data_IF_017580965462
#
_entry.id   IF_017580965462
#
_cell.length_a   1.000
_cell.length_b   1.000
_cell.length_c   1.000
_cell.angle_alpha   90.00
_cell.angle_beta   90.00
_cell.angle_gamma   90.00
#
_symmetry.space_group_name_H-M   'P 1'
#
loop_
_entity.id
_entity.type
_entity.pdbx_description
1 polymer ?
#
# COMPACT_ATOMS: atom_id res chain seq x y z
N UNK A 1 10.40 19.58 -6.16
CA UNK A 1 9.98 18.45 -6.84
C UNK A 1 8.71 17.88 -6.86
N UNK A 2 8.25 17.32 -8.02
CA UNK A 2 6.67 17.25 -8.17
C UNK A 2 6.23 15.33 -7.63
N UNK A 3 5.34 15.27 -7.01
CA UNK A 3 4.94 14.17 -6.71
C UNK A 3 4.95 12.84 -7.66
N UNK A 4 5.29 13.35 -9.00
CA UNK A 4 5.31 11.98 -10.03
C UNK A 4 6.77 11.81 -9.89
N UNK A 5 7.65 12.65 -9.99
CA UNK A 5 9.00 12.16 -10.04
C UNK A 5 9.70 11.61 -8.41
N UNK A 6 8.78 12.31 -7.67
CA UNK A 6 9.24 11.02 -6.30
C UNK A 6 8.51 9.96 -6.15
N UNK A 7 7.54 9.72 -6.78
CA UNK A 7 6.96 8.43 -6.82
C UNK A 7 7.95 7.59 -7.45
N UNK A 8 8.15 8.30 -8.71
CA UNK A 8 9.40 7.31 -9.80
C UNK A 8 10.86 6.99 -9.10
N UNK A 9 11.12 8.15 -8.32
CA UNK A 9 12.11 7.69 -7.53
C UNK A 9 12.02 6.72 -6.37
N UNK A 10 10.90 6.51 -5.70
CA UNK A 10 10.37 5.85 -4.80
C UNK A 10 10.49 4.23 -5.61
N UNK A 11 9.55 4.05 -6.63
CA UNK A 11 9.51 2.72 -7.18
C UNK A 11 10.86 2.32 -7.48
N UNK A 12 11.97 3.21 -8.43
CA UNK A 12 12.92 2.62 -8.93
C UNK A 12 13.61 2.19 -7.56
N UNK A 13 13.42 2.99 -5.92
CA UNK A 13 14.21 2.61 -4.81
C UNK A 13 13.35 0.98 -4.54
N UNK A 14 11.84 0.68 -4.47
CA UNK A 14 11.26 -0.72 -4.12
C UNK A 14 11.84 -1.43 -5.23
N UNK A 15 12.05 -1.29 -6.29
CA UNK A 15 12.57 -2.22 -7.64
C UNK A 15 13.98 -2.87 -7.69
N UNK A 16 14.97 -2.21 -7.38
CA UNK A 16 16.23 -2.14 -6.48
C UNK A 16 16.63 -2.66 -5.36
N UNK A 17 15.45 -3.43 -4.18
CA UNK A 17 15.64 -3.83 -3.51
C UNK A 17 15.63 -5.43 -3.13
N UNK A 18 16.79 -5.70 -3.08
CA UNK A 18 17.52 -7.26 -3.03
C UNK A 18 16.94 -8.26 -1.37
N UNK A 19 15.76 -8.61 -1.39
CA UNK A 19 14.93 -9.49 0.35
C UNK A 19 14.48 -10.04 -0.31
N UNK A 20 14.43 -11.15 0.38
CA UNK A 20 12.89 -12.33 1.28
C UNK A 20 11.91 -11.57 1.23
N UNK A 21 12.36 -10.70 1.86
CA UNK A 21 10.26 -9.89 2.06
C UNK A 21 10.40 -8.70 1.05
N UNK A 22 9.07 -8.09 1.27
CA UNK A 22 8.97 -7.43 -0.08
C UNK A 22 8.85 -5.74 0.86
N UNK A 23 9.81 -4.86 -0.08
CA UNK A 23 9.96 -3.51 0.15
C UNK A 23 8.69 -3.10 1.36
N UNK A 24 8.80 -2.08 2.16
CA UNK A 24 8.03 -1.00 3.15
C UNK A 24 8.61 0.21 2.25
N UNK A 25 7.18 1.22 2.08
CA UNK A 25 6.91 2.41 2.20
C UNK A 25 5.82 2.93 2.82
N UNK A 26 6.14 3.64 3.92
CA UNK A 26 5.17 3.51 4.67
C UNK A 26 5.07 5.43 5.18
N UNK A 27 3.62 5.95 5.49
CA UNK A 27 3.90 7.14 6.23
C UNK A 27 3.21 7.45 7.28
N UNK A 28 3.16 6.07 8.11
CA UNK A 28 3.28 6.22 9.75
C UNK A 28 4.17 7.05 10.46
N UNK A 29 3.46 7.66 11.34
CA UNK A 29 4.27 8.55 12.36
C UNK A 29 3.53 8.48 13.30
N UNK A 30 4.29 8.94 14.39
CA UNK A 30 3.68 9.52 15.90
C UNK A 30 2.78 10.26 16.00
N UNK A 31 1.84 10.18 16.82
CA UNK A 31 0.93 11.26 17.14
C UNK A 31 1.41 12.47 17.03
N UNK A 32 2.62 13.15 17.93
CA UNK A 32 2.98 14.27 18.19
C UNK A 32 3.79 14.55 16.59
N UNK A 33 4.36 13.44 15.47
CA UNK A 33 4.66 14.35 14.30
C UNK A 33 4.11 14.66 13.22
N UNK A 34 2.68 13.57 13.58
CA UNK A 34 1.51 13.77 12.89
C UNK A 34 1.05 15.17 13.11
N UNK A 35 1.22 15.41 14.35
CA UNK A 35 0.46 17.07 14.89
C UNK A 35 1.32 17.59 14.41
N UNK A 36 2.55 17.72 13.77
CA UNK A 36 3.41 18.54 13.88
C UNK A 36 3.15 19.07 11.88
N UNK A 37 3.19 17.91 11.81
CA UNK A 37 3.12 17.91 10.19
C UNK A 37 1.67 18.67 9.95
N UNK A 38 0.26 18.46 10.37
CA UNK A 38 -0.53 18.82 10.04
C UNK A 38 -0.58 19.93 10.05
N UNK A 39 0.45 20.71 11.19
CA UNK A 39 -0.02 22.28 11.81
C UNK A 39 1.23 22.78 10.78
N UNK A 40 2.17 21.93 10.34
CA UNK A 40 2.57 22.96 9.11
C UNK A 40 2.16 23.11 7.79
N UNK A 41 1.65 22.07 7.74
CA UNK A 41 1.46 21.61 5.86
C UNK A 41 -0.21 21.62 5.89
N UNK A 42 -1.28 21.71 6.70
CA UNK A 42 -2.22 21.59 6.58
C UNK A 42 -2.88 20.11 6.83
N UNK A 43 -3.79 20.12 8.10
CA UNK A 43 -4.00 18.06 7.35
C UNK A 43 -4.41 17.57 6.34
N UNK A 44 -5.44 18.30 5.38
CA UNK A 44 -6.05 17.76 4.49
C UNK A 44 -5.19 18.12 2.99
N UNK A 45 -4.34 18.90 3.32
CA UNK A 45 -3.03 18.68 2.32
C UNK A 45 -1.97 17.78 2.48
N UNK A 46 -1.59 17.54 3.24
CA UNK A 46 -0.89 16.47 4.10
C UNK A 46 -1.37 14.95 3.84
N UNK A 47 -2.58 14.29 4.02
CA UNK A 47 -3.15 13.60 3.74
C UNK A 47 -3.38 13.30 2.59
N UNK A 48 -3.64 14.06 1.39
CA UNK A 48 -3.80 14.61 -0.10
C UNK A 48 -2.71 14.39 -0.97
N UNK A 49 -1.20 14.79 -0.36
CA UNK A 49 -0.10 14.19 -0.80
C UNK A 49 0.41 13.39 -0.84
N UNK A 50 0.02 12.59 0.57
CA UNK A 50 0.48 10.98 0.76
C UNK A 50 -0.60 9.85 0.13
N UNK A 51 -1.79 9.88 0.27
CA UNK A 51 -2.65 9.22 -0.84
C UNK A 51 -2.45 9.75 -2.15
N UNK A 52 -2.07 10.35 -2.85
CA UNK A 52 -1.83 10.88 -4.40
C UNK A 52 -0.44 10.10 -4.45
N UNK A 53 0.28 10.49 -3.44
CA UNK A 53 1.88 9.70 -3.37
C UNK A 53 1.49 8.28 -3.91
N UNK A 54 0.97 7.40 -2.66
CA UNK A 54 0.78 6.14 -2.74
C UNK A 54 0.09 5.50 -3.90
N UNK A 55 -1.02 6.58 -4.38
CA UNK A 55 -1.58 6.35 -5.24
C UNK A 55 -0.89 6.02 -6.94
N UNK A 56 0.17 7.19 -7.09
CA UNK A 56 1.02 7.18 -8.45
C UNK A 56 1.90 5.65 -8.40
N UNK A 57 2.82 5.82 -7.05
CA UNK A 57 3.67 4.64 -6.67
C UNK A 57 3.45 3.23 -7.24
N UNK A 58 1.72 2.91 -6.14
CA UNK A 58 1.02 1.70 -6.79
C UNK A 58 0.74 1.10 -8.48
N UNK A 59 0.41 2.33 -9.08
CA UNK A 59 -0.17 2.38 -10.19
C UNK A 59 1.38 2.68 -11.38
N UNK A 60 2.77 2.93 -10.64
CA UNK A 60 3.61 2.72 -11.52
C UNK A 60 4.50 1.18 -10.99
N UNK A 61 4.12 0.67 -10.09
CA UNK A 61 4.99 -0.56 -9.82
C UNK A 61 3.77 -1.98 -10.47
N UNK A 62 2.68 -1.60 -10.84
CA UNK A 62 2.08 -2.48 -11.53
C UNK A 62 2.27 -2.35 -12.29
N UNK A 63 2.86 -1.25 -13.14
CA UNK A 63 2.93 -1.32 -14.58
C UNK A 63 4.86 -1.75 -14.51
N UNK A 64 5.37 -1.78 -13.71
CA UNK A 64 6.78 -2.39 -13.86
C UNK A 64 6.63 -3.97 -13.51
N UNK A 65 5.68 -4.46 -13.33
CA UNK A 65 5.07 -6.14 -13.18
C UNK A 65 4.98 -6.54 -12.13
N UNK A 66 5.05 -5.44 -10.47
CA UNK A 66 4.62 -5.63 -9.09
C UNK A 66 3.06 -6.54 -9.18
N UNK A 67 2.87 -7.64 -8.88
CA UNK A 67 1.30 -8.20 -8.58
C UNK A 67 0.88 -8.49 -7.50
N UNK A 68 1.43 -8.46 -6.52
CA UNK A 68 1.22 -8.17 -5.07
C UNK A 68 1.62 -6.92 -4.12
N UNK A 69 0.41 -6.42 -3.71
CA UNK A 69 0.43 -5.39 -3.28
C UNK A 69 -0.44 -5.70 -1.40
N UNK A 70 0.85 -5.17 -0.29
CA UNK A 70 -0.26 -5.23 0.78
C UNK A 70 -0.35 -3.84 1.68
N UNK A 71 -1.94 -3.65 1.50
CA UNK A 71 -1.91 -1.78 2.09
C UNK A 71 -2.43 -1.87 3.14
N UNK A 72 -2.11 -1.02 4.25
CA UNK A 72 -2.42 -0.44 5.51
C UNK A 72 -3.08 0.83 5.32
N UNK A 73 -3.96 0.77 5.91
CA UNK A 73 -5.10 2.20 6.39
C UNK A 73 -5.86 2.26 5.31
N UNK A 74 -7.13 2.42 5.78
CA UNK A 74 -8.75 2.80 5.24
C UNK A 74 -8.47 3.74 3.68
N UNK A 75 -8.02 5.01 3.96
CA UNK A 75 -8.24 5.93 2.89
C UNK A 75 -6.53 5.65 2.03
N UNK A 76 -5.78 4.85 2.22
CA UNK A 76 -4.70 4.22 1.91
C UNK A 76 -5.30 2.82 0.14
N UNK A 77 -6.06 2.05 1.23
CA UNK A 77 -6.28 1.13 0.17
C UNK A 77 -7.13 1.14 -1.02
N UNK A 78 -8.23 2.11 -0.39
CA UNK A 78 -8.85 3.17 -1.53
C UNK A 78 -8.52 3.42 -3.06
N UNK A 79 -7.80 4.49 -1.99
CA UNK A 79 -7.19 5.64 -3.60
C UNK A 79 -5.26 3.83 -4.00
N UNK A 80 -5.19 3.35 -3.77
CA UNK A 80 -4.05 2.11 -4.24
C UNK A 80 -5.37 1.25 -4.93
N UNK A 81 -6.46 0.57 -4.96
CA UNK A 81 -7.65 -0.14 -5.41
C UNK A 81 -8.00 0.70 -6.17
N UNK A 82 -8.28 2.46 -6.30
CA UNK A 82 -8.74 2.58 -7.50
C UNK A 82 -7.33 2.90 -8.53
N UNK A 83 -6.52 3.54 -7.95
CA UNK A 83 -5.15 3.80 -9.09
C UNK A 83 -4.89 2.65 -9.90
N UNK A 84 -5.09 1.31 -9.10
CA UNK A 84 -4.87 -0.35 -10.56
C UNK A 84 -5.91 -0.06 -10.64
N UNK A 85 -6.72 0.37 -11.22
CA UNK A 85 -8.41 0.45 -11.79
C UNK A 85 -9.25 -0.74 -11.44
N UNK A 86 -9.14 -1.52 -10.70
CA UNK A 86 -9.95 -2.48 -9.63
C UNK A 86 -11.08 -2.47 -9.42
N UNK A 87 -12.47 -2.96 -10.02
CA UNK A 87 -13.13 -3.08 -9.89
C UNK A 87 -13.95 -4.00 -9.25
N UNK A 88 -13.49 -4.83 -9.00
CA UNK A 88 -13.59 -6.33 -8.08
C UNK A 88 -12.56 -7.21 -7.80
N UNK A 89 -13.45 -7.96 -7.01
CA UNK A 89 -12.27 -8.88 -6.23
C UNK A 89 -12.54 -10.58 -6.54
N UNK A 90 -11.89 -11.27 -6.35
CA UNK A 90 -12.16 -12.71 -6.04
C UNK A 90 -11.73 -12.94 -4.36
N UNK A 91 -12.45 -13.32 -3.38
CA UNK A 91 -11.85 -13.40 -1.94
C UNK A 91 -10.87 -14.63 -1.84
N UNK A 92 -9.85 -14.52 -1.71
CA UNK A 92 -8.76 -15.44 -1.25
C UNK A 92 -8.61 -16.38 0.23
N UNK A 93 -7.53 -16.84 0.79
CA UNK A 93 -7.61 -17.17 1.98
C UNK A 93 -7.46 -16.22 2.94
N UNK A 94 -7.79 -16.23 4.00
CA UNK A 94 -7.77 -15.00 5.25
C UNK A 94 -6.30 -15.07 6.08
N UNK A 95 -5.67 -13.89 6.29
CA UNK A 95 -4.50 -13.92 6.31
C UNK A 95 -4.76 -13.19 7.93
N UNK A 96 -5.78 -12.28 8.49
CA UNK A 96 -6.49 -12.13 10.16
C UNK A 96 -7.68 -12.20 9.80
N UNK A 97 -8.17 -12.17 11.00
CA UNK A 97 -9.97 -12.02 10.82
C UNK A 97 -10.94 -10.57 10.37
N UNK A 98 -11.18 -10.57 8.94
CA UNK A 98 -11.35 -9.38 8.81
C UNK A 98 -10.43 -9.33 7.24
N UNK A 99 -9.04 -9.86 7.03
CA UNK A 99 -8.16 -9.16 6.29
C UNK A 99 -8.07 -10.25 5.43
N UNK A 100 -8.55 -10.74 4.05
CA UNK A 100 -8.15 -11.91 3.45
C UNK A 100 -7.43 -11.28 2.49
N UNK A 101 -6.66 -12.19 1.81
CA UNK A 101 -5.95 -12.24 0.65
C UNK A 101 -6.97 -11.77 -0.46
N UNK A 102 -7.13 -11.15 -1.58
CA UNK A 102 -7.85 -10.58 -2.39
C UNK A 102 -7.32 -10.84 -4.18
N UNK A 103 -7.54 -11.39 -5.05
CA UNK A 103 -7.32 -11.38 -6.95
C UNK A 103 -8.21 -10.02 -7.50
N UNK A 104 -7.63 -9.26 -8.24
CA UNK A 104 -8.61 -8.66 -8.98
C UNK A 104 -9.26 -9.41 -10.11
N UNK A 105 -10.21 -9.29 -10.39
CA UNK A 105 -10.67 -10.20 -11.60
C UNK A 105 -10.69 -10.38 -12.42
N UNK A 106 -9.90 -8.76 -13.12
CA UNK A 106 -9.92 -8.93 -14.54
C UNK A 106 -7.80 -8.67 -14.86
N UNK A 107 -7.11 -8.86 -13.94
CA UNK A 107 -5.73 -8.40 -13.80
C UNK A 107 -5.04 -9.52 -12.93
N UNK A 108 -3.80 -9.57 -12.74
CA UNK A 108 -3.02 -10.80 -12.47
C UNK A 108 -2.79 -9.76 -11.21
N UNK A 109 -3.56 -9.19 -10.35
CA UNK A 109 -3.09 -8.54 -8.71
C UNK A 109 -3.69 -8.83 -8.02
N UNK A 110 -2.33 -9.27 -6.90
CA UNK A 110 -3.50 -9.54 -5.69
C UNK A 110 -3.16 -8.21 -4.63
N UNK A 111 -4.36 -7.86 -3.62
CA UNK A 111 -3.64 -6.99 -2.56
C UNK A 111 -4.27 -7.57 -1.69
N UNK A 112 -3.44 -7.11 0.08
CA UNK A 112 -4.26 -7.58 1.37
C UNK A 112 -4.77 -5.82 1.60
N UNK A 113 -5.77 -5.62 1.99
CA UNK A 113 -6.06 -4.53 2.30
C UNK A 113 -6.57 -4.38 4.02
N UNK A 114 -5.66 -4.06 4.79
CA UNK A 114 -5.55 -3.94 6.33
C UNK A 114 -6.15 -2.55 6.69
N UNK A 115 -7.05 -2.72 6.89
CA UNK A 115 -8.01 -1.23 7.41
C UNK A 115 -6.87 -1.14 8.99
N UNK A 116 -6.76 -0.07 9.76
CA UNK A 116 -6.42 0.06 10.66
C UNK A 116 -5.87 -0.45 11.99
N UNK A 117 -7.02 -0.90 12.62
CA UNK A 117 -7.27 -1.76 13.80
C UNK A 117 -7.20 -3.34 13.61
N UNK A 118 -7.04 -3.80 12.15
CA UNK A 118 -6.83 -4.94 11.96
C UNK A 118 -5.46 -5.78 11.45
N UNK A 119 -5.41 -7.19 12.28
CA UNK A 119 -4.34 -7.87 12.16
C UNK A 119 -3.47 -7.59 13.26
N UNK A 120 -2.41 -8.83 13.57
CA UNK A 120 -1.41 -8.83 14.09
C UNK A 120 0.14 -7.96 14.20
N UNK A 121 1.21 -7.45 15.32
CA UNK A 121 2.17 -7.17 15.21
C UNK A 121 2.78 -8.05 13.99
N UNK A 122 3.06 -9.20 13.61
CA UNK A 122 3.41 -10.03 12.90
C UNK A 122 2.79 -9.51 11.33
N UNK A 123 1.68 -9.12 11.30
CA UNK A 123 0.48 -9.38 9.96
C UNK A 123 1.29 -9.09 8.87
N UNK A 124 2.53 -8.45 8.32
CA UNK A 124 2.99 -7.98 7.24
C UNK A 124 4.05 -9.18 6.79
N UNK A 125 4.28 -9.56 7.99
CA UNK A 125 5.24 -11.03 7.60
C UNK A 125 4.56 -11.87 6.99
N UNK A 126 3.40 -12.24 7.71
CA UNK A 126 2.21 -13.52 7.61
C UNK A 126 2.09 -13.25 6.42
N UNK A 127 1.53 -12.54 5.88
CA UNK A 127 0.81 -11.81 4.75
C UNK A 127 1.65 -12.32 3.44
N UNK A 128 3.20 -12.45 3.71
CA UNK A 128 3.91 -12.56 2.68
C UNK A 128 4.04 -14.14 2.47
N UNK A 129 4.14 -14.81 4.05
CA UNK A 129 4.74 -15.87 3.96
C UNK A 129 4.15 -17.31 4.20
N UNK A 130 2.71 -16.97 4.60
CA UNK A 130 1.70 -17.91 4.92
C UNK A 130 1.31 -18.16 3.63
N UNK A 131 1.33 -17.66 2.17
CA UNK A 131 0.46 -18.28 1.00
C UNK A 131 1.56 -18.04 -0.41
N UNK A 132 3.40 -18.38 0.44
CA UNK A 132 4.19 -18.57 -0.95
C UNK A 132 4.04 -20.16 -1.28
N UNK A 133 3.31 -20.31 -2.42
CA UNK A 133 2.88 -21.25 -3.42
C UNK A 133 4.64 -21.64 -3.93
#
# INVERSE_FOLDING_TARGET
ETLAAYAHELAEWVLGQESVLAPLVFATASTDALAAIQQQYGAQKASQAVETLFSKLAARLAAEGVTRFIVAGGETSGVVTQSLGIKGFHIGPTISPGVPWVNALDKPVSLALKSGNFGDEAFFSRAQREFLS
#
